data_IF_633528885141
#
_entry.id   IF_633528885141
#
_cell.length_a   1.000
_cell.length_b   1.000
_cell.length_c   1.000
_cell.angle_alpha   90.00
_cell.angle_beta   90.00
_cell.angle_gamma   90.00
#
_symmetry.space_group_name_H-M   'P 1'
#
loop_
_entity.id
_entity.type
_entity.pdbx_description
1 polymer ?
#
# COMPACT_ATOMS: atom_id res chain seq x y z
N UNK A 1 3.47 2.18 -9.62
CA UNK A 1 2.44 2.16 -8.69
C UNK A 1 1.44 1.52 -9.58
N UNK A 2 0.87 0.47 -8.90
CA UNK A 2 -0.68 0.33 -9.29
C UNK A 2 -2.01 1.00 -8.67
N UNK A 3 -2.64 1.47 -9.69
CA UNK A 3 -3.59 2.59 -9.64
C UNK A 3 -5.45 1.94 -10.25
N UNK A 4 -6.06 2.49 -9.83
CA UNK A 4 -7.34 1.67 -9.56
C UNK A 4 -7.73 2.75 -11.17
N UNK A 5 -8.34 1.66 -12.20
CA UNK A 5 -8.93 2.47 -13.25
C UNK A 5 -7.81 2.64 -14.53
N UNK A 6 -6.49 2.07 -14.34
CA UNK A 6 -5.43 2.12 -15.24
C UNK A 6 -5.05 0.81 -15.48
N UNK A 7 -3.81 0.67 -16.28
CA UNK A 7 -3.77 -0.88 -16.75
C UNK A 7 -3.09 -1.32 -15.98
N UNK A 8 -2.72 -1.46 -14.92
CA UNK A 8 -2.09 -1.72 -13.80
C UNK A 8 -2.49 -2.03 -12.19
N UNK A 9 -2.94 -2.39 -12.16
CA UNK A 9 -4.22 -2.79 -11.17
C UNK A 9 -4.45 -3.50 -9.90
N UNK A 10 -4.37 -4.89 -10.86
CA UNK A 10 -4.11 -6.59 -10.55
C UNK A 10 -2.86 -7.39 -10.07
N UNK A 11 -2.67 -7.87 -9.50
CA UNK A 11 -1.63 -9.31 -9.05
C UNK A 11 -0.60 -9.26 -10.68
N UNK A 12 -1.91 -10.22 -11.06
CA UNK A 12 -1.57 -10.17 -12.36
C UNK A 12 -0.70 -9.26 -13.31
N UNK A 13 -1.00 -8.12 -13.20
CA UNK A 13 -0.71 -6.78 -13.80
C UNK A 13 0.63 -6.15 -13.38
N UNK A 14 1.35 -6.28 -12.14
CA UNK A 14 2.14 -6.54 -11.28
C UNK A 14 3.40 -7.07 -11.56
N UNK A 15 3.08 -8.41 -11.76
CA UNK A 15 3.82 -9.85 -12.02
C UNK A 15 4.19 -9.82 -13.51
N UNK A 16 3.53 -9.37 -13.92
CA UNK A 16 4.06 -8.88 -15.65
C UNK A 16 5.10 -8.07 -15.62
N UNK A 17 4.78 -6.39 -15.37
CA UNK A 17 5.65 -6.10 -14.49
C UNK A 17 7.26 -6.54 -14.33
N UNK A 18 6.89 -7.24 -13.33
CA UNK A 18 8.17 -7.69 -12.61
C UNK A 18 8.93 -9.06 -13.50
N UNK A 19 8.17 -9.90 -14.43
CA UNK A 19 8.87 -10.58 -15.21
C UNK A 19 9.43 -9.28 -16.60
N UNK A 20 8.83 -8.53 -16.66
CA UNK A 20 9.40 -7.63 -17.70
C UNK A 20 10.33 -7.14 -17.45
N UNK A 21 10.71 -6.89 -16.10
CA UNK A 21 12.16 -5.90 -15.30
C UNK A 21 13.08 -7.41 -15.20
N UNK A 22 12.93 -8.44 -14.90
CA UNK A 22 13.74 -9.43 -14.92
C UNK A 22 14.29 -9.91 -16.69
N UNK A 23 13.35 -9.93 -17.37
CA UNK A 23 13.64 -10.33 -19.07
C UNK A 23 14.90 -9.60 -19.59
N UNK A 24 14.18 -8.13 -19.55
CA UNK A 24 14.91 -6.67 -19.47
C UNK A 24 16.01 -6.88 -18.81
N UNK A 25 16.61 -7.25 -17.92
CA UNK A 25 17.72 -6.82 -16.65
C UNK A 25 17.74 -5.63 -16.57
N UNK A 26 16.50 -4.98 -15.70
CA UNK A 26 16.38 -3.55 -15.47
C UNK A 26 16.41 -3.32 -14.53
N UNK A 27 17.86 -2.29 -13.70
CA UNK A 27 18.20 -2.65 -12.41
C UNK A 27 17.42 -1.79 -11.75
N UNK A 28 17.31 0.06 -12.21
CA UNK A 28 16.36 0.87 -11.72
C UNK A 28 14.90 1.04 -11.91
N UNK A 29 14.50 0.08 -12.24
CA UNK A 29 12.96 0.21 -12.25
C UNK A 29 12.42 -1.02 -10.85
N UNK A 30 11.30 -0.48 -10.11
CA UNK A 30 10.60 -1.08 -8.91
C UNK A 30 9.57 -0.66 -8.84
N UNK A 31 8.82 -1.37 -8.48
CA UNK A 31 7.09 -1.17 -8.02
C UNK A 31 6.99 -0.52 -6.69
N UNK A 32 6.04 0.55 -7.15
CA UNK A 32 5.75 1.12 -6.17
C UNK A 32 4.33 0.73 -5.56
N UNK A 33 4.10 -0.15 -4.55
CA UNK A 33 2.80 -1.02 -4.39
C UNK A 33 1.96 0.03 -3.23
N UNK A 34 1.09 0.28 -3.89
CA UNK A 34 -0.25 1.00 -2.91
C UNK A 34 -0.99 -0.20 -2.37
N UNK A 35 -1.64 -0.63 -1.34
CA UNK A 35 -2.28 -1.84 -0.81
C UNK A 35 -3.55 -1.28 -1.17
N UNK A 36 -4.00 -0.05 -0.91
CA UNK A 36 -5.23 0.06 -0.95
C UNK A 36 -5.91 0.39 -2.03
N UNK A 37 -4.62 0.94 -2.81
CA UNK A 37 -5.72 0.34 -4.27
C UNK A 37 -5.93 -1.07 -4.92
N UNK A 38 -5.13 -2.04 -4.20
CA UNK A 38 -4.74 -3.15 -4.83
C UNK A 38 -5.75 -3.91 -3.76
N UNK A 39 -6.31 -3.66 -2.58
CA UNK A 39 -7.61 -3.98 -1.67
C UNK A 39 -8.73 -3.96 -2.00
N UNK A 40 -8.87 -2.76 -2.93
CA UNK A 40 -10.19 -2.18 -3.68
C UNK A 40 -10.31 -3.01 -4.60
N UNK A 41 -9.12 -3.99 -5.38
CA UNK A 41 -9.49 -4.47 -6.26
C UNK A 41 -9.63 -6.15 -6.11
N UNK A 42 -8.38 -6.56 -5.14
CA UNK A 42 -8.18 -8.06 -4.99
C UNK A 42 -7.77 -7.98 -3.63
N UNK A 43 -9.05 -8.18 -2.13
CA UNK A 43 -8.60 -7.99 -0.83
C UNK A 43 -7.32 -9.06 -0.33
N UNK A 44 -6.78 -9.94 -1.17
CA UNK A 44 -5.73 -10.70 -0.76
C UNK A 44 -4.61 -10.16 -0.77
N UNK A 45 -3.72 -8.96 -0.02
CA UNK A 45 -2.67 -8.73 0.00
C UNK A 45 -1.80 -9.23 0.66
N UNK A 46 -1.63 -10.30 1.42
CA UNK A 46 -1.21 -11.50 2.02
C UNK A 46 -0.62 -12.31 1.04
N UNK A 47 -1.25 -12.71 -0.16
CA UNK A 47 -1.23 -13.43 -1.04
C UNK A 47 -0.11 -12.89 -2.32
N UNK A 48 -0.51 -11.88 -2.51
CA UNK A 48 0.46 -11.07 -3.74
C UNK A 48 2.06 -10.02 -3.07
N UNK A 49 2.37 -9.82 -1.87
CA UNK A 49 3.55 -9.45 -1.45
C UNK A 49 4.44 -10.46 -1.71
N UNK A 50 4.11 -11.98 -1.17
CA UNK A 50 5.60 -12.52 -1.30
C UNK A 50 6.10 -12.84 -2.97
N UNK A 51 5.17 -12.86 -3.25
CA UNK A 51 5.36 -13.32 -5.03
C UNK A 51 5.83 -11.91 -5.53
N UNK A 52 5.65 -10.44 -5.21
CA UNK A 52 6.06 -9.41 -5.95
C UNK A 52 7.36 -9.43 -4.78
N UNK A 53 7.52 -9.46 -3.99
CA UNK A 53 8.79 -9.01 -2.98
C UNK A 53 10.48 -8.65 -3.79
N UNK A 54 10.74 -9.09 -4.27
CA UNK A 54 11.73 -8.95 -5.46
C UNK A 54 11.78 -7.48 -5.81
N UNK A 55 10.28 -7.04 -7.05
CA UNK A 55 10.46 -5.76 -7.59
C UNK A 55 9.69 -5.14 -6.48
N UNK A 56 9.30 -4.94 -5.40
CA UNK A 56 8.52 -3.98 -4.35
C UNK A 56 9.66 -3.32 -3.69
N UNK A 57 9.34 -1.67 -3.60
CA UNK A 57 10.84 -1.21 -2.94
C UNK A 57 9.92 -0.44 -2.31
N UNK A 58 8.73 0.45 -2.53
CA UNK A 58 8.04 1.42 -1.88
C UNK A 58 6.62 0.74 -1.37
N UNK A 59 6.09 1.16 -0.04
CA UNK A 59 4.56 0.68 0.17
C UNK A 59 3.49 2.07 0.42
N UNK A 60 2.96 2.50 -0.50
CA UNK A 60 2.05 3.25 -0.10
C UNK A 60 1.22 2.58 0.82
N UNK A 61 0.46 3.86 1.87
CA UNK A 61 -0.59 3.61 2.90
C UNK A 61 -1.52 4.44 3.00
N UNK A 62 -2.95 3.93 2.48
CA UNK A 62 -3.75 4.88 2.90
C UNK A 62 -4.70 3.96 3.45
N UNK A 63 -5.88 4.26 3.85
CA UNK A 63 -7.10 3.87 4.22
C UNK A 63 -8.22 4.23 4.25
N UNK A 64 -9.13 3.51 4.08
CA UNK A 64 -10.81 3.65 3.24
C UNK A 64 -11.80 3.21 4.20
N UNK A 65 -12.86 3.77 4.23
CA UNK A 65 -14.33 3.30 4.65
C UNK A 65 -15.33 3.45 3.00
N UNK A 66 -16.05 2.44 2.78
CA UNK A 66 -17.02 2.25 1.74
C UNK A 66 -18.44 2.06 2.40
N UNK A 67 -19.23 2.87 1.68
CA UNK A 67 -20.86 3.04 1.98
C UNK A 67 -21.61 3.37 0.89
N UNK A 68 -22.97 3.46 0.37
CA UNK A 68 -23.46 3.58 -0.68
C UNK A 68 -23.22 4.62 -1.30
N UNK A 69 -22.53 5.84 -1.07
CA UNK A 69 -21.94 6.98 -1.58
C UNK A 69 -20.55 6.90 -2.30
N UNK A 70 -20.07 5.66 -1.78
CA UNK A 70 -18.71 5.20 -2.13
C UNK A 70 -17.77 5.13 -1.60
N UNK A 71 -16.52 4.95 -1.83
CA UNK A 71 -15.10 5.26 -1.02
C UNK A 71 -15.21 6.49 -0.38
N UNK A 72 -14.56 6.53 0.66
CA UNK A 72 -13.78 7.69 1.41
C UNK A 72 -12.60 7.62 2.20
N UNK A 73 -11.77 8.27 1.83
CA UNK A 73 -10.44 7.84 2.82
C UNK A 73 -10.47 8.62 3.91
N UNK A 74 -9.71 7.39 4.93
CA UNK A 74 -9.74 8.34 6.20
C UNK A 74 -8.43 8.04 7.03
N UNK A 75 -7.74 8.46 8.27
CA UNK A 75 -6.81 8.13 8.63
C UNK A 75 -6.63 6.72 8.99
N UNK A 76 -5.24 6.02 9.08
CA UNK A 76 -4.48 5.15 8.65
C UNK A 76 -5.41 4.14 9.27
N UNK A 77 -5.74 4.83 10.75
CA UNK A 77 -5.99 3.28 11.38
C UNK A 77 -7.50 2.89 12.11
N UNK A 78 -7.93 4.03 10.96
CA UNK A 78 -9.74 3.67 11.12
C UNK A 78 -10.41 3.09 9.41
N UNK A 79 -9.95 2.64 8.95
CA UNK A 79 -10.57 2.44 7.80
C UNK A 79 -10.52 0.92 7.86
N UNK A 80 -11.21 0.07 6.75
CA UNK A 80 -11.36 -1.23 6.72
C UNK A 80 -10.07 -2.46 6.85
N UNK A 81 -8.91 -1.40 5.91
CA UNK A 81 -7.54 -2.42 5.28
C UNK A 81 -6.94 -2.57 7.32
N UNK A 82 -6.77 -3.92 7.39
CA UNK A 82 -6.42 -4.19 8.70
C UNK A 82 -4.31 -3.84 8.56
N UNK A 83 -3.86 -2.86 8.53
CA UNK A 83 -2.67 -2.46 7.86
C UNK A 83 -1.74 -3.05 8.88
N UNK A 84 -2.44 -3.27 10.51
CA UNK A 84 -1.18 -4.07 11.64
C UNK A 84 -0.95 -5.20 11.36
N UNK A 85 -2.01 -6.55 10.53
CA UNK A 85 -1.84 -7.31 10.31
C UNK A 85 -1.20 -7.66 8.90
N UNK A 86 -1.16 -6.80 8.17
CA UNK A 86 -0.19 -6.40 6.80
C UNK A 86 0.90 -6.44 7.29
N UNK A 87 1.44 -5.38 8.10
CA UNK A 87 3.25 -5.01 8.26
C UNK A 87 3.51 -6.05 8.52
N UNK A 88 2.68 -6.46 9.80
CA UNK A 88 3.24 -7.95 10.37
C UNK A 88 3.82 -8.87 9.49
N UNK A 89 2.80 -9.58 8.56
CA UNK A 89 3.53 -10.27 7.33
C UNK A 89 4.39 -10.09 6.53
N UNK A 90 4.49 -8.48 6.23
CA UNK A 90 5.54 -7.52 5.27
C UNK A 90 6.82 -8.20 5.94
N UNK A 91 6.62 -7.69 7.50
CA UNK A 91 8.27 -7.69 7.75
C UNK A 91 8.56 -8.93 7.77
N UNK A 92 8.26 -9.68 7.93
CA UNK A 92 8.85 -11.23 7.65
C UNK A 92 9.36 -11.48 6.41
N UNK A 93 9.46 -10.68 5.33
CA UNK A 93 9.63 -10.73 3.95
C UNK A 93 10.38 -9.83 3.49
N UNK A 94 10.64 -8.60 4.50
CA UNK A 94 11.56 -7.32 4.11
C UNK A 94 12.40 -7.07 4.66
N UNK A 95 13.40 -6.33 4.16
CA UNK A 95 14.46 -5.93 5.34
C UNK A 95 14.27 -4.72 5.25
N UNK A 96 14.27 -4.05 3.87
CA UNK A 96 14.60 -2.68 3.86
C UNK A 96 13.31 -2.01 2.52
N UNK A 97 12.40 -1.92 3.29
CA UNK A 97 11.11 -1.24 2.53
C UNK A 97 10.82 0.33 2.97
N UNK A 98 10.28 1.19 2.19
CA UNK A 98 10.33 2.75 2.40
C UNK A 98 8.11 2.41 2.52
N UNK A 99 8.39 2.73 3.82
CA UNK A 99 6.92 3.02 3.60
C UNK A 99 6.25 4.61 3.65
N UNK A 100 5.33 4.93 2.63
CA UNK A 100 4.78 6.30 2.66
C UNK A 100 2.91 6.34 2.84
N UNK A 101 3.49 7.52 3.76
CA UNK A 101 1.55 7.75 4.07
C UNK A 101 0.98 8.59 2.87
N UNK A 102 -0.25 8.17 1.90
CA UNK A 102 -0.71 9.20 1.12
C UNK A 102 -2.01 9.30 2.17
N UNK A 103 -2.33 10.41 2.41
CA UNK A 103 -3.47 11.49 2.99
C UNK A 103 -4.45 12.41 2.14
N UNK A 104 -5.45 11.60 1.86
CA UNK A 104 -6.96 12.31 1.16
C UNK A 104 -7.73 13.24 2.22
N UNK A 105 -7.11 13.93 3.37
CA UNK A 105 -8.31 14.62 3.28
C UNK A 105 -8.34 15.82 2.71
N UNK A 106 -9.06 16.46 2.47
CA UNK A 106 -9.80 17.77 1.76
C UNK A 106 -9.33 19.33 2.47
N UNK A 107 -9.81 19.29 3.84
CA UNK A 107 -9.66 20.24 4.31
C UNK A 107 -8.08 20.43 5.26
N UNK A 108 -7.24 21.65 4.83
CA UNK A 108 -6.09 22.21 4.99
C UNK A 108 -5.60 22.25 6.43
N UNK A 109 -6.86 22.41 7.07
CA UNK A 109 -6.53 22.62 8.50
C UNK A 109 -6.16 21.44 9.27
N UNK A 110 -7.24 20.71 8.92
CA UNK A 110 -7.19 19.11 9.41
C UNK A 110 -6.22 18.21 9.07
N UNK A 111 -5.43 18.09 7.64
CA UNK A 111 -4.71 17.48 6.86
C UNK A 111 -3.27 17.14 7.56
N UNK A 112 -2.57 18.49 8.27
CA UNK A 112 -1.70 17.82 9.82
C UNK A 112 -1.80 17.40 10.55
N UNK A 113 -2.89 17.74 10.85
CA UNK A 113 -3.80 16.73 11.73
C UNK A 113 -3.54 14.82 11.71
N UNK A 114 -4.26 15.13 10.77
CA UNK A 114 -4.25 13.44 10.19
C UNK A 114 -2.99 12.98 9.60
N UNK A 115 -2.22 13.26 8.84
CA UNK A 115 -1.12 13.33 9.07
C UNK A 115 -0.19 12.61 10.19
N UNK A 116 0.16 13.45 10.81
CA UNK A 116 0.46 13.37 12.48
C UNK A 116 -0.10 11.90 12.97
N UNK A 117 -1.30 11.70 13.10
CA UNK A 117 -1.87 10.65 13.52
C UNK A 117 -1.65 9.43 12.87
N UNK A 118 -2.09 9.37 11.39
CA UNK A 118 -1.73 8.50 10.23
C UNK A 118 -0.18 7.73 10.48
N UNK A 119 0.89 9.26 10.59
CA UNK A 119 2.23 8.42 11.26
C UNK A 119 2.15 7.53 12.11
N UNK A 120 2.05 8.22 12.76
CA UNK A 120 2.21 7.51 14.28
C UNK A 120 1.52 6.41 14.62
N UNK A 121 0.24 5.81 14.23
CA UNK A 121 -0.08 4.61 13.84
C UNK A 121 0.53 3.49 13.26
N UNK A 122 0.93 4.25 12.23
CA UNK A 122 2.27 3.52 11.20
C UNK A 122 3.63 3.50 11.66
N UNK A 123 4.07 4.08 12.23
CA UNK A 123 5.27 3.83 13.40
C UNK A 123 4.78 2.65 14.34
N UNK A 124 3.37 2.80 14.94
CA UNK A 124 3.30 1.79 15.97
C UNK A 124 3.38 0.40 15.25
N UNK A 125 2.59 0.39 14.21
CA UNK A 125 2.62 -1.02 13.56
C UNK A 125 3.89 -1.34 12.82
N UNK A 126 4.65 -0.70 12.76
CA UNK A 126 5.77 -1.06 12.26
C UNK A 126 6.92 -1.13 13.38
N UNK A 127 6.69 -0.41 14.51
CA UNK A 127 7.68 -0.84 15.67
C UNK A 127 7.00 -1.42 17.15
N UNK A 128 5.70 -2.20 16.96
CA UNK A 128 5.30 -2.28 18.15
C UNK A 128 4.78 -3.43 18.17
N UNK A 129 5.49 -4.40 17.22
CA UNK A 129 5.33 -6.23 17.18
C UNK A 129 6.60 -6.49 18.23
#
# INVERSE_FOLDING_TARGET
>A
ENELGTSVSTADDLLKIGHFIDEKSIKNLKIWFDIANYYIVEPQVDKVIPKLKKYIYYIHCKNYVSNDLGIHYVELGKGIIDYKTIIHEIHEHFIDLIFSLEVHEKEIDKKAEVVRKSYLTLNEYINGG
#
